data_IF_909424986273
#
_entry.id   IF_909424986273
#
_cell.length_a   1.000
_cell.length_b   1.000
_cell.length_c   1.000
_cell.angle_alpha   90.00
_cell.angle_beta   90.00
_cell.angle_gamma   90.00
#
_symmetry.space_group_name_H-M   'P 1'
#
loop_
_entity.id
_entity.type
_entity.pdbx_description
1 polymer ?
#
# COMPACT_ATOMS: atom_id res chain seq x y z
N UNK A 1 -39.64 3.00 6.70
CA UNK A 1 -38.00 2.89 6.63
C UNK A 1 -37.60 2.79 5.25
N UNK A 2 -36.86 3.61 4.56
CA UNK A 2 -36.75 3.12 3.43
C UNK A 2 -35.13 2.83 3.31
N UNK A 3 -34.68 1.61 2.85
CA UNK A 3 -33.53 1.14 2.64
C UNK A 3 -33.03 2.21 1.42
N UNK A 4 -31.63 2.02 1.74
CA UNK A 4 -30.89 3.32 0.21
C UNK A 4 -30.34 2.16 -0.20
N UNK A 5 -30.58 1.83 -1.01
CA UNK A 5 -29.61 0.88 -1.90
C UNK A 5 -28.39 1.90 -2.72
N UNK A 6 -27.15 0.70 -2.03
CA UNK A 6 -26.56 1.08 -2.50
C UNK A 6 -25.84 0.99 -3.96
N UNK A 7 -25.90 1.59 -4.42
CA UNK A 7 -25.09 2.04 -5.73
C UNK A 7 -23.80 1.83 -5.72
N UNK A 8 -23.45 0.75 -6.84
CA UNK A 8 -22.01 0.57 -6.68
C UNK A 8 -21.43 1.85 -7.51
N UNK A 9 -20.64 2.31 -6.67
CA UNK A 9 -19.67 3.32 -7.03
C UNK A 9 -18.47 3.36 -7.47
N UNK A 10 -18.80 3.78 -8.70
CA UNK A 10 -17.01 3.34 -9.60
C UNK A 10 -16.33 4.28 -8.64
N UNK A 11 -15.12 4.09 -8.06
CA UNK A 11 -14.31 4.93 -7.79
C UNK A 11 -13.19 5.00 -8.80
N UNK A 12 -13.00 6.45 -9.06
CA UNK A 12 -11.84 6.69 -9.90
C UNK A 12 -10.55 6.92 -9.12
N UNK A 13 -9.56 5.92 -9.17
CA UNK A 13 -8.28 6.20 -8.87
C UNK A 13 -7.07 6.96 -9.60
N UNK A 14 -6.76 7.60 -8.88
CA UNK A 14 -5.56 8.85 -9.69
C UNK A 14 -4.64 8.33 -9.04
N UNK A 15 -3.45 8.38 -9.59
CA UNK A 15 -2.24 8.36 -8.80
C UNK A 15 -1.47 9.88 -9.22
N UNK A 16 -0.86 10.67 -8.11
CA UNK A 16 -0.87 12.00 -8.64
C UNK A 16 0.16 12.37 -7.88
N UNK A 17 1.45 13.33 -8.54
CA UNK A 17 2.35 13.88 -7.28
C UNK A 17 2.00 14.93 -6.93
N UNK A 18 2.58 15.63 -5.70
CA UNK A 18 2.11 16.53 -5.46
C UNK A 18 3.16 17.71 -6.39
N UNK A 19 2.85 18.60 -6.79
CA UNK A 19 3.92 19.40 -7.34
C UNK A 19 4.39 20.62 -6.50
N UNK A 20 4.83 21.97 -6.84
CA UNK A 20 5.21 22.82 -6.10
C UNK A 20 3.98 23.52 -5.39
N UNK A 21 4.48 24.09 -4.24
CA UNK A 21 3.18 24.84 -3.53
C UNK A 21 2.29 23.78 -2.85
N UNK A 22 2.48 22.40 -3.12
CA UNK A 22 1.53 21.53 -2.35
C UNK A 22 0.04 21.12 -3.65
N UNK A 23 0.61 21.31 -4.80
CA UNK A 23 -1.41 21.31 -5.68
C UNK A 23 -0.94 20.28 -6.25
N UNK A 24 -1.96 19.34 -6.90
CA UNK A 24 -2.50 18.79 -7.79
C UNK A 24 -3.20 19.43 -8.77
N UNK A 25 -2.81 18.82 -10.00
CA UNK A 25 -3.65 18.72 -11.36
C UNK A 25 -4.16 17.67 -11.62
N UNK A 26 -5.76 17.77 -12.12
CA UNK A 26 -6.37 16.54 -12.27
C UNK A 26 -7.18 17.03 -13.86
N UNK A 27 -7.23 16.38 -14.72
CA UNK A 27 -8.34 15.85 -15.83
C UNK A 27 -9.55 15.17 -15.39
N UNK A 28 -10.50 15.45 -14.48
CA UNK A 28 -11.94 14.72 -14.51
C UNK A 28 -12.89 14.00 -16.00
N UNK A 29 -13.45 13.18 -15.79
CA UNK A 29 -14.27 13.17 -17.05
C UNK A 29 -15.72 13.49 -16.56
N UNK A 30 -15.85 14.47 -15.98
CA UNK A 30 -17.30 14.95 -15.52
C UNK A 30 -17.46 15.98 -16.08
N UNK A 31 -18.90 16.57 -16.87
CA UNK A 31 -19.25 17.81 -17.31
C UNK A 31 -19.28 18.94 -15.95
N UNK A 32 -19.03 20.38 -16.72
CA UNK A 32 -18.87 21.45 -15.86
C UNK A 32 -20.26 21.35 -15.00
N UNK A 33 -19.85 22.09 -13.71
CA UNK A 33 -20.96 22.20 -12.69
C UNK A 33 -20.93 20.97 -11.89
N UNK A 34 -20.72 20.08 -12.44
CA UNK A 34 -20.87 18.44 -11.71
C UNK A 34 -20.42 18.78 -10.00
N UNK A 35 -20.71 18.51 -9.20
CA UNK A 35 -20.55 18.31 -8.04
C UNK A 35 -19.44 17.26 -7.62
N UNK A 36 -18.60 16.91 -7.39
CA UNK A 36 -17.80 16.32 -6.77
C UNK A 36 -17.15 15.99 -5.34
N UNK A 37 -16.75 15.12 -4.79
CA UNK A 37 -15.82 14.75 -3.68
C UNK A 37 -14.60 14.55 -4.13
N UNK A 38 -13.79 14.58 -3.78
CA UNK A 38 -12.29 14.35 -3.63
C UNK A 38 -11.91 13.56 -1.91
N UNK A 39 -11.38 12.86 -2.26
CA UNK A 39 -10.54 12.26 -0.94
C UNK A 39 -9.19 12.01 -1.31
N UNK A 40 -8.23 12.68 -0.76
CA UNK A 40 -6.60 12.60 -0.46
C UNK A 40 -6.21 11.65 0.92
N UNK A 41 -5.14 10.94 0.06
CA UNK A 41 -4.92 9.86 0.61
C UNK A 41 -3.79 10.29 0.51
N UNK A 42 -2.29 9.87 1.25
CA UNK A 42 -1.16 10.42 0.85
C UNK A 42 -0.42 8.19 1.12
N UNK A 43 -0.21 7.89 0.38
CA UNK A 43 0.45 6.69 -0.03
C UNK A 43 1.30 6.64 0.73
N UNK A 44 1.52 5.50 2.09
CA UNK A 44 2.72 5.42 2.40
C UNK A 44 3.87 5.03 2.10
N UNK A 45 5.16 5.49 2.12
CA UNK A 45 5.93 5.06 1.30
C UNK A 45 6.19 3.34 1.66
N UNK A 46 6.48 3.04 0.37
CA UNK A 46 6.39 1.46 0.48
C UNK A 46 7.62 1.19 0.94
N UNK A 47 8.18 0.98 2.51
CA UNK A 47 9.35 0.91 2.79
C UNK A 47 9.58 -0.70 2.68
N UNK A 48 10.38 -1.25 1.61
CA UNK A 48 10.72 -2.70 1.73
C UNK A 48 11.41 -2.95 2.93
N UNK A 49 11.83 -1.93 3.41
CA UNK A 49 12.40 -2.41 4.89
C UNK A 49 11.78 -3.64 5.90
N UNK A 50 10.27 -2.96 6.23
CA UNK A 50 9.85 -4.16 7.04
C UNK A 50 9.77 -5.60 6.17
N UNK A 51 9.87 -5.85 5.01
CA UNK A 51 9.89 -7.21 4.32
C UNK A 51 11.05 -7.59 4.90
N UNK A 52 11.71 -7.03 4.74
CA UNK A 52 13.62 -7.39 4.36
C UNK A 52 13.99 -7.92 5.63
N UNK A 53 13.05 -6.98 6.94
CA UNK A 53 13.44 -7.75 8.37
C UNK A 53 12.80 -8.72 8.60
N UNK A 54 11.26 -8.91 8.17
CA UNK A 54 10.60 -10.22 8.57
C UNK A 54 11.11 -11.19 7.49
N UNK A 55 11.95 -11.18 6.22
CA UNK A 55 12.93 -12.34 5.82
C UNK A 55 14.07 -12.73 6.54
N UNK A 56 14.73 -11.84 7.11
CA UNK A 56 15.76 -11.90 8.05
C UNK A 56 15.43 -12.49 9.42
N UNK A 57 14.20 -12.44 9.97
CA UNK A 57 13.86 -12.78 11.02
C UNK A 57 13.63 -14.26 11.43
N UNK A 58 13.46 -15.05 10.33
CA UNK A 58 12.77 -16.77 10.18
C UNK A 58 14.55 -17.10 10.00
N UNK A 59 15.88 -16.74 10.34
CA UNK A 59 17.31 -17.57 10.23
C UNK A 59 17.22 -18.34 11.31
N UNK A 60 16.88 -17.88 12.54
CA UNK A 60 17.17 -18.61 13.71
C UNK A 60 16.11 -20.03 13.24
N UNK A 61 15.61 -20.58 12.49
CA UNK A 61 14.90 -21.97 12.31
C UNK A 61 16.16 -22.98 11.86
N UNK A 62 17.15 -22.48 11.06
CA UNK A 62 17.93 -23.32 10.62
C UNK A 62 19.28 -22.78 11.54
N UNK A 63 19.44 -22.36 12.30
CA UNK A 63 20.36 -21.44 13.20
C UNK A 63 20.47 -22.86 14.53
N UNK A 64 20.24 -24.24 14.09
CA UNK A 64 20.59 -25.26 15.09
C UNK A 64 21.84 -25.88 15.46
N UNK A 65 22.78 -25.47 16.89
CA UNK A 65 24.02 -26.13 17.18
C UNK A 65 24.33 -27.19 17.09
N UNK A 66 23.06 -28.55 16.93
CA UNK A 66 23.15 -29.75 17.42
C UNK A 66 23.27 -30.15 15.95
N UNK A 67 22.40 -29.62 14.75
CA UNK A 67 22.63 -29.16 13.34
C UNK A 67 24.31 -29.25 13.26
N UNK A 68 24.62 -28.19 13.45
CA UNK A 68 26.14 -27.75 13.11
C UNK A 68 27.13 -28.65 13.35
N UNK A 69 26.82 -29.36 14.58
CA UNK A 69 27.98 -30.32 15.16
C UNK A 69 27.64 -31.69 14.66
N UNK A 70 26.83 -31.96 13.95
CA UNK A 70 26.79 -32.92 13.43
C UNK A 70 26.59 -33.14 11.72
N UNK A 71 26.51 -32.30 11.12
CA UNK A 71 26.80 -31.66 9.36
C UNK A 71 28.01 -31.75 9.67
N UNK A 72 28.96 -30.48 10.30
CA UNK A 72 30.32 -29.68 10.32
C UNK A 72 31.17 -30.81 10.36
N UNK A 73 30.96 -32.26 10.87
CA UNK A 73 31.88 -32.82 11.00
C UNK A 73 32.04 -34.18 9.81
N UNK A 74 30.89 -34.21 9.17
CA UNK A 74 31.22 -35.17 7.88
C UNK A 74 32.24 -34.93 6.37
#
# INVERSE_FOLDING_TARGET
>A
MAEAALTPQTAMKYEAEVKEEGRIELRVPFPTGTRIVVFVIGEPAETFDEIVSASQSSLGFWDNPLDDADWNAA
#
